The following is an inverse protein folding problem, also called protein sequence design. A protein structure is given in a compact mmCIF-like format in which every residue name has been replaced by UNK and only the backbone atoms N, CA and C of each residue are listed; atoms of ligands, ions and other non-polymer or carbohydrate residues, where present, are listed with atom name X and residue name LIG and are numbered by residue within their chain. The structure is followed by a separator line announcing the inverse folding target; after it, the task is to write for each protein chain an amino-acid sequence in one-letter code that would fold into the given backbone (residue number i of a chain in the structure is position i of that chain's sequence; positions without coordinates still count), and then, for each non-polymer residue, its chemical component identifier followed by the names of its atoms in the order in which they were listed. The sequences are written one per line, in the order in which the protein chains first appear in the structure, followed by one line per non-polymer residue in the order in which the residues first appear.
data_IF_951626579860
#
_entry.id   IF_951626579860
#
_cell.length_a   1.000
_cell.length_b   1.000
_cell.length_c   1.000
_cell.angle_alpha   90.00
_cell.angle_beta   90.00
_cell.angle_gamma   90.00
#
_symmetry.space_group_name_H-M   'P 1'
#
loop_
_entity.id
_entity.type
_entity.pdbx_description
1 polymer ?
#
# COMPACT_ATOMS: atom_id res chain seq x y z
N UNK A 1 28.39 -8.70 -10.69
CA UNK A 1 28.16 -10.11 -10.05
C UNK A 1 26.60 -10.35 -9.77
N UNK A 2 26.00 -11.15 -10.50
CA UNK A 2 24.82 -11.59 -10.56
C UNK A 2 24.10 -10.76 -9.97
N UNK A 3 23.03 -9.63 -10.43
CA UNK A 3 21.47 -10.03 -9.40
C UNK A 3 20.60 -10.89 -10.23
N UNK A 4 20.44 -11.93 -9.87
CA UNK A 4 19.69 -12.95 -10.11
C UNK A 4 18.12 -12.36 -9.71
N UNK A 5 17.43 -11.84 -9.88
CA UNK A 5 15.97 -11.49 -9.07
C UNK A 5 15.21 -13.07 -9.54
N UNK A 6 15.57 -13.88 -8.08
CA UNK A 6 14.54 -14.74 -8.35
C UNK A 6 13.70 -14.58 -7.42
N UNK A 7 12.15 -14.26 -7.92
CA UNK A 7 10.87 -13.90 -8.03
C UNK A 7 10.62 -14.98 -6.40
N UNK A 8 10.86 -15.11 -5.92
CA UNK A 8 9.94 -16.03 -4.05
C UNK A 8 11.57 -16.17 -3.41
N UNK A 9 12.58 -15.89 -3.67
CA UNK A 9 13.32 -15.88 -2.11
C UNK A 9 13.69 -14.40 -1.31
N UNK A 10 13.75 -14.89 -0.43
CA UNK A 10 13.89 -14.35 1.11
C UNK A 10 14.95 -14.07 1.57
N UNK A 11 15.76 -13.69 2.03
CA UNK A 11 17.27 -13.41 2.51
C UNK A 11 16.73 -13.17 3.86
N UNK A 12 17.66 -13.84 4.55
CA UNK A 12 17.21 -13.81 6.07
C UNK A 12 18.66 -14.01 6.59
N UNK A 13 18.92 -12.62 7.28
CA UNK A 13 20.46 -12.76 8.20
C UNK A 13 19.88 -12.45 9.75
N UNK A 14 20.61 -13.43 10.47
CA UNK A 14 20.67 -13.64 12.07
C UNK A 14 22.46 -13.17 12.32
N UNK A 15 22.57 -12.20 13.43
CA UNK A 15 23.70 -12.24 14.30
C UNK A 15 23.46 -12.92 15.29
N UNK A 16 24.13 -13.76 15.31
CA UNK A 16 24.10 -14.21 16.80
C UNK A 16 25.32 -14.98 17.31
N UNK A 17 26.15 -15.25 18.37
CA UNK A 17 26.99 -15.71 19.12
C UNK A 17 27.24 -17.37 19.31
N UNK A 18 26.13 -17.53 19.33
CA UNK A 18 25.87 -19.17 19.02
C UNK A 18 24.52 -19.24 17.99
N UNK A 19 24.30 -20.56 16.65
CA UNK A 19 23.30 -20.84 16.31
C UNK A 19 22.68 -22.02 16.70
N UNK A 20 21.58 -21.74 17.95
CA UNK A 20 20.80 -22.88 17.77
C UNK A 20 19.63 -23.05 17.41
N UNK A 21 18.76 -24.62 17.36
CA UNK A 21 17.76 -24.87 16.77
C UNK A 21 17.04 -24.07 17.19
N UNK A 22 16.61 -23.60 18.54
CA UNK A 22 15.72 -22.90 19.13
C UNK A 22 15.64 -21.51 18.60
N UNK A 23 16.89 -20.98 18.36
CA UNK A 23 16.99 -19.92 17.40
C UNK A 23 16.90 -19.92 16.17
N UNK A 24 16.76 -20.40 15.06
CA UNK A 24 16.54 -20.71 14.17
C UNK A 24 14.88 -21.13 13.85
N UNK A 25 14.81 -21.76 15.24
CA UNK A 25 12.70 -21.45 14.60
C UNK A 25 11.94 -20.28 15.34
N UNK A 26 12.67 -19.33 15.95
CA UNK A 26 12.37 -18.27 16.20
C UNK A 26 12.63 -17.43 15.11
N UNK A 27 13.72 -17.30 14.67
CA UNK A 27 13.91 -16.44 13.16
C UNK A 27 12.76 -16.57 12.37
N UNK A 28 12.47 -17.87 11.99
CA UNK A 28 11.82 -18.24 11.04
C UNK A 28 10.29 -17.89 11.20
N UNK A 29 9.88 -18.27 12.51
CA UNK A 29 7.96 -18.09 12.94
C UNK A 29 8.38 -16.18 13.08
N UNK A 30 9.46 -15.44 13.15
CA UNK A 30 9.37 -14.31 13.27
C UNK A 30 9.21 -13.61 11.73
N UNK A 31 10.19 -14.43 10.91
CA UNK A 31 10.05 -14.06 9.10
C UNK A 31 8.07 -14.39 9.01
N UNK A 32 7.72 -15.78 8.97
CA UNK A 32 6.54 -15.53 8.46
C UNK A 32 5.50 -14.71 9.07
N UNK A 33 5.55 -14.12 10.38
CA UNK A 33 4.34 -13.36 11.15
C UNK A 33 4.87 -12.30 10.13
N UNK A 34 6.05 -11.82 10.10
CA UNK A 34 6.21 -10.68 9.20
C UNK A 34 5.70 -10.69 8.14
N UNK A 35 5.86 -11.72 7.22
CA UNK A 35 5.05 -11.54 5.88
C UNK A 35 4.20 -11.70 5.66
N UNK A 36 2.92 -12.36 7.38
CA UNK A 36 1.42 -12.37 7.10
C UNK A 36 0.80 -10.94 7.75
N UNK A 37 1.78 -10.23 8.34
CA UNK A 37 1.71 -8.96 8.73
C UNK A 37 1.29 -7.79 7.30
N UNK A 38 2.50 -8.26 6.32
CA UNK A 38 2.79 -7.69 5.36
C UNK A 38 2.10 -7.83 4.36
N UNK A 39 1.09 -8.94 4.36
CA UNK A 39 -0.09 -9.30 3.18
C UNK A 39 -1.40 -8.31 3.79
N UNK A 40 -1.35 -8.10 4.91
CA UNK A 40 -2.91 -7.90 5.54
C UNK A 40 -2.93 -5.83 5.89
N UNK A 41 -1.78 -5.76 5.75
CA UNK A 41 -1.24 -3.96 5.70
C UNK A 41 -1.21 -4.27 4.29
N UNK A 42 -2.86 -3.32 3.70
CA UNK A 42 -2.65 -2.71 2.22
C UNK A 42 -2.58 -1.16 2.61
N UNK A 43 -0.96 -1.88 1.93
CA UNK A 43 0.13 -0.14 1.96
C UNK A 43 -1.03 0.89 1.26
N UNK A 44 -1.13 1.98 2.00
CA UNK A 44 -2.10 2.63 2.09
C UNK A 44 -1.80 3.69 0.55
N UNK A 45 -2.17 3.48 -0.12
CA UNK A 45 -1.94 4.09 -1.47
C UNK A 45 -2.27 5.76 -1.77
N UNK A 46 -1.62 6.59 -1.39
CA UNK A 46 -2.58 7.94 -1.52
C UNK A 46 -2.36 8.24 -2.72
N UNK A 47 -3.59 9.79 -3.07
CA UNK A 47 -3.69 10.75 -4.01
C UNK A 47 -4.86 9.49 -4.87
N UNK A 48 -4.47 9.33 -6.34
CA UNK A 48 -5.26 8.98 -7.53
C UNK A 48 -5.58 7.51 -7.39
N UNK A 49 -7.08 6.89 -6.33
CA UNK A 49 -7.38 5.81 -6.30
C UNK A 49 -8.94 5.80 -6.55
N UNK A 50 -9.37 4.32 -6.77
CA UNK A 50 -10.31 3.72 -7.44
C UNK A 50 -11.04 3.88 -6.36
N UNK A 51 -12.97 4.04 -6.91
CA UNK A 51 -13.50 3.94 -5.75
C UNK A 51 -13.60 3.01 -4.69
N UNK A 52 -13.55 1.62 -5.13
CA UNK A 52 -13.13 0.33 -4.42
C UNK A 52 -12.28 0.82 -3.34
N UNK A 53 -11.08 1.01 -3.39
CA UNK A 53 -9.72 1.50 -2.81
C UNK A 53 -10.12 2.53 -1.40
N UNK A 54 -11.04 3.33 -2.26
CA UNK A 54 -11.19 4.88 -1.25
C UNK A 54 -11.91 4.31 -0.05
N UNK A 55 -13.43 3.72 -0.28
CA UNK A 55 -14.27 2.93 0.27
C UNK A 55 -13.35 2.04 1.55
N UNK A 56 -12.71 1.06 0.91
CA UNK A 56 -11.87 0.27 1.48
C UNK A 56 -11.24 1.00 3.31
N UNK A 57 -11.10 2.57 3.33
CA UNK A 57 -10.56 3.09 4.15
C UNK A 57 -10.95 3.31 5.00
N UNK A 58 -12.61 3.39 5.16
CA UNK A 58 -13.65 3.34 6.15
C UNK A 58 -13.69 4.67 6.42
N UNK A 59 -13.72 5.90 5.55
CA UNK A 59 -13.93 7.51 5.70
C UNK A 59 -15.13 7.19 4.45
N UNK A 60 -16.01 8.35 5.16
CA UNK A 60 -17.64 8.56 4.24
C UNK A 60 -16.82 9.12 3.08
N UNK A 61 -17.35 8.60 2.10
CA UNK A 61 -16.82 9.13 0.54
C UNK A 61 -17.68 9.86 0.20
N UNK A 62 -17.09 11.40 0.02
CA UNK A 62 -18.57 12.78 -0.20
C UNK A 62 -17.96 12.98 -1.78
N UNK A 63 -19.05 13.06 -2.59
CA UNK A 63 -19.19 13.46 -3.85
C UNK A 63 -19.07 15.10 -3.99
N UNK A 64 -18.28 15.72 -4.86
CA UNK A 64 -18.11 16.90 -5.38
C UNK A 64 -17.95 16.76 -6.88
N UNK A 65 -19.01 17.77 -7.39
CA UNK A 65 -19.11 18.42 -9.23
C UNK A 65 -17.81 18.96 -8.98
N UNK A 66 -17.02 18.98 -9.97
CA UNK A 66 -15.94 19.39 -10.94
C UNK A 66 -16.31 19.15 -11.89
N UNK A 67 -15.96 20.87 -12.52
CA UNK A 67 -15.80 21.17 -13.83
C UNK A 67 -14.63 21.13 -14.42
N UNK A 68 -14.46 20.56 -16.17
CA UNK A 68 -13.09 20.51 -16.37
C UNK A 68 -12.91 21.48 -16.41
N UNK A 69 -12.77 23.30 -16.08
CA UNK A 69 -11.81 24.01 -15.87
C UNK A 69 -10.98 24.13 -14.73
N UNK A 70 -11.69 23.22 -13.35
CA UNK A 70 -10.59 23.15 -12.07
C UNK A 70 -10.66 21.57 -11.77
N UNK A 71 -10.78 20.77 -12.81
CA UNK A 71 -9.96 19.57 -12.59
C UNK A 71 -8.61 18.97 -12.01
N UNK A 72 -8.04 19.77 -12.88
CA UNK A 72 -6.57 20.02 -12.78
C UNK A 72 -6.19 20.84 -11.86
N UNK A 73 -6.48 21.82 -11.07
CA UNK A 73 -6.73 22.34 -10.19
C UNK A 73 -7.01 21.78 -8.89
N UNK A 74 -7.63 20.60 -8.96
CA UNK A 74 -8.07 19.94 -8.14
C UNK A 74 -6.94 18.66 -8.01
N UNK A 75 -6.34 18.17 -8.43
CA UNK A 75 -5.53 17.02 -8.31
C UNK A 75 -4.36 17.95 -7.44
N UNK A 76 -3.75 18.91 -7.55
CA UNK A 76 -2.21 20.01 -6.68
C UNK A 76 -2.85 19.73 -5.77
N UNK A 77 -4.31 20.24 -5.41
CA UNK A 77 -4.90 20.14 -4.17
C UNK A 77 -5.15 19.25 -3.42
N UNK A 78 -5.39 18.25 -3.67
CA UNK A 78 -5.69 17.49 -2.97
C UNK A 78 -4.31 16.52 -2.67
N UNK A 79 -3.40 16.68 -3.16
CA UNK A 79 -2.10 16.22 -3.04
C UNK A 79 -1.43 17.01 -1.97
N UNK A 80 -1.66 18.41 -2.20
CA UNK A 80 -1.48 18.92 -0.92
C UNK A 80 -2.18 18.59 0.65
N UNK A 81 -3.00 18.70 0.35
CA UNK A 81 -3.86 17.80 1.63
C UNK A 81 -3.88 16.85 2.15
N UNK A 82 -3.13 15.59 1.42
CA UNK A 82 -3.50 14.34 1.52
C UNK A 82 -4.47 13.94 1.15
N UNK A 83 -5.69 14.43 0.12
CA UNK A 83 -6.35 13.73 0.00
C UNK A 83 -6.82 12.67 -1.22
N UNK A 84 -7.19 11.79 -0.60
CA UNK A 84 -7.12 10.28 -1.62
C UNK A 84 -8.62 11.03 -2.56
N UNK A 85 -8.79 10.48 -3.95
CA UNK A 85 -9.54 10.26 -5.17
C UNK A 85 -9.92 9.54 -5.93
N UNK A 86 -11.49 9.80 -6.32
CA UNK A 86 -11.48 8.62 -7.40
C UNK A 86 -12.11 9.84 -8.65
N UNK A 87 -11.90 10.09 -9.65
CA UNK A 87 -12.29 10.88 -10.72
C UNK A 87 -13.46 9.77 -11.39
N UNK A 88 -15.01 10.55 -11.47
CA UNK A 88 -15.99 9.74 -12.29
C UNK A 88 -16.40 11.10 -12.77
N UNK A 89 -16.25 10.13 -14.47
CA UNK A 89 -16.87 11.10 -14.98
C UNK A 89 -18.86 11.06 -15.34
N UNK A 90 -19.46 11.90 -15.20
CA UNK A 90 -20.91 12.00 -15.55
C UNK A 90 -21.04 11.67 -16.86
N UNK A 91 -22.03 10.67 -16.81
CA UNK A 91 -22.79 9.65 -18.65
C UNK A 91 -23.67 10.59 -18.45
N UNK A 92 -24.16 11.11 -17.60
CA UNK A 92 -26.19 11.90 -17.68
C UNK A 92 -25.71 12.83 -18.92
N UNK A 93 -25.90 12.90 -19.95
CA UNK A 93 -25.93 14.10 -20.46
C UNK A 93 -27.33 14.09 -22.27
#
# INVERSE_FOLDING_TARGET
MQEEITQGAVTLSVETGKLTAQLLQQAMKKVLADMEKHKNDPQLRHGKQTLRQLMKHGAGVSNIEITDQNIKAFSATAKKYGIDFALKKDTTG
#
